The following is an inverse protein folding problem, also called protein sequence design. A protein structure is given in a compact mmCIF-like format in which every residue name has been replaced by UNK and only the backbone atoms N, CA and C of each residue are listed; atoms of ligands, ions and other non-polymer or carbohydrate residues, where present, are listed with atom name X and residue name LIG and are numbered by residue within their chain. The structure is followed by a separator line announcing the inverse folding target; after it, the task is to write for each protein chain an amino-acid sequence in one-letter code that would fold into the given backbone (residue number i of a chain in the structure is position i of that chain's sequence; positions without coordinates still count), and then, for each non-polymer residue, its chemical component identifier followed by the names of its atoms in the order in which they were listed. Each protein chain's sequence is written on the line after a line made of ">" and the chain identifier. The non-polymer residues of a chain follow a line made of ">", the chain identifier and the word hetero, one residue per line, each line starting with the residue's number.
data_IF_492395981031
#
_entry.id   IF_492395981031
#
_cell.length_a   1.000
_cell.length_b   1.000
_cell.length_c   1.000
_cell.angle_alpha   90.00
_cell.angle_beta   90.00
_cell.angle_gamma   90.00
#
_symmetry.space_group_name_H-M   'P 1'
#
loop_
_entity.id
_entity.type
_entity.pdbx_description
1 polymer ?
#
# COMPACT_ATOMS: atom_id res chain seq x y z
N UNK A 1 17.90 0.90 -24.53
CA UNK A 1 17.16 1.68 -23.92
C UNK A 1 16.19 0.59 -23.48
N UNK A 2 16.29 0.69 -22.08
CA UNK A 2 14.97 -0.24 -20.99
C UNK A 2 13.82 0.65 -21.48
N UNK A 3 13.02 -0.21 -21.22
CA UNK A 3 11.35 -0.19 -21.24
C UNK A 3 11.00 0.54 -20.03
N UNK A 4 10.91 1.60 -19.58
CA UNK A 4 10.55 2.11 -18.47
C UNK A 4 8.53 1.59 -18.18
N UNK A 5 8.58 0.46 -17.94
CA UNK A 5 7.48 -0.04 -17.31
C UNK A 5 7.07 0.69 -16.47
N UNK A 6 6.59 1.78 -16.39
CA UNK A 6 5.57 2.62 -15.26
C UNK A 6 4.45 1.77 -14.99
N UNK A 7 4.68 1.02 -14.27
CA UNK A 7 3.56 0.00 -13.92
C UNK A 7 2.10 0.96 -12.98
N UNK A 8 1.45 1.58 -13.73
CA UNK A 8 0.43 2.27 -13.21
C UNK A 8 -0.34 2.09 -11.50
N UNK A 9 0.68 2.54 -10.68
CA UNK A 9 0.17 2.48 -9.54
C UNK A 9 -1.34 3.09 -9.23
N UNK A 10 -2.03 1.91 -8.75
CA UNK A 10 -3.51 2.02 -8.48
C UNK A 10 -3.69 2.90 -7.74
N UNK A 11 -3.84 4.34 -7.30
CA UNK A 11 -3.99 5.29 -6.56
C UNK A 11 -5.51 4.60 -5.37
N UNK A 12 -4.26 4.47 -4.21
CA UNK A 12 -4.94 4.48 -2.81
C UNK A 12 -5.37 5.66 -2.53
N UNK A 13 -6.75 5.57 -1.90
CA UNK A 13 -7.10 6.29 -1.53
C UNK A 13 -6.30 7.03 -0.11
N UNK A 14 -6.23 8.35 0.20
CA UNK A 14 -5.68 8.53 1.29
C UNK A 14 -6.53 8.14 2.30
N UNK A 15 -8.12 8.38 2.40
CA UNK A 15 -8.75 8.46 3.50
C UNK A 15 -9.89 6.82 3.34
N UNK A 16 -8.93 6.50 3.85
CA UNK A 16 -9.90 4.66 3.59
C UNK A 16 -10.29 3.99 4.57
N UNK A 17 -11.77 3.69 4.63
CA UNK A 17 -12.26 2.60 5.58
C UNK A 17 -12.80 1.49 4.79
N UNK A 18 -12.82 0.72 5.92
CA UNK A 18 -13.09 -0.98 6.19
C UNK A 18 -14.13 -1.03 6.82
N UNK A 19 -14.60 -2.35 6.53
CA UNK A 19 -16.02 -2.81 6.77
C UNK A 19 -15.34 -3.62 7.91
N UNK A 20 -14.17 -4.22 8.09
CA UNK A 20 -13.84 -5.16 9.21
C UNK A 20 -12.60 -4.60 9.58
N UNK A 21 -12.26 -5.16 10.94
CA UNK A 21 -11.50 -4.26 12.25
C UNK A 21 -10.01 -4.76 12.03
N UNK A 22 -9.69 -5.67 11.37
CA UNK A 22 -8.20 -6.46 10.86
C UNK A 22 -8.09 -5.52 10.21
N UNK A 23 -8.46 -5.75 9.00
CA UNK A 23 -8.43 -5.10 7.83
C UNK A 23 -7.91 -3.53 8.15
N UNK A 24 -8.45 -2.85 8.84
CA UNK A 24 -8.33 -1.67 8.90
C UNK A 24 -7.34 -1.21 9.93
N UNK A 25 -6.76 -2.19 10.66
CA UNK A 25 -5.56 -2.27 11.55
C UNK A 25 -4.08 -3.18 10.57
N UNK A 26 -4.04 -3.29 9.95
CA UNK A 26 -3.31 -4.22 8.75
C UNK A 26 -2.80 -3.02 7.88
N UNK A 27 -3.90 -1.81 7.46
CA UNK A 27 -3.65 -0.97 6.59
C UNK A 27 -2.90 -0.15 7.56
N UNK A 28 -3.29 0.17 8.59
CA UNK A 28 -1.99 1.10 9.91
C UNK A 28 -0.48 0.40 10.17
N UNK A 29 -0.68 -0.54 10.09
CA UNK A 29 0.81 -1.25 10.12
C UNK A 29 1.58 -1.08 9.02
N UNK A 30 0.76 -1.27 7.33
CA UNK A 30 1.28 -1.02 6.61
C UNK A 30 1.81 0.58 6.37
N UNK A 31 1.08 1.39 6.57
CA UNK A 31 1.68 2.70 6.87
C UNK A 31 2.61 3.57 6.88
N UNK A 32 2.23 2.84 8.88
CA UNK A 32 3.42 3.06 9.80
C UNK A 32 4.52 2.52 9.10
N UNK A 33 4.65 1.12 8.10
CA UNK A 33 5.89 0.57 7.71
C UNK A 33 6.80 1.26 6.76
N UNK A 34 5.89 1.88 5.78
CA UNK A 34 5.87 2.65 4.88
C UNK A 34 7.18 3.92 5.25
N UNK A 35 6.17 4.53 5.73
CA UNK A 35 7.12 5.94 6.34
C UNK A 35 8.42 5.46 7.33
N UNK A 36 8.68 4.13 8.19
CA UNK A 36 9.83 4.07 8.87
C UNK A 36 10.46 3.54 6.94
N UNK A 37 10.47 2.60 6.05
CA UNK A 37 10.83 2.37 5.46
C UNK A 37 11.66 3.60 4.59
N UNK A 38 10.81 4.50 4.38
CA UNK A 38 11.41 6.17 3.73
C UNK A 38 12.07 6.56 4.23
N UNK A 39 11.97 6.94 5.79
CA UNK A 39 12.72 7.55 6.61
C UNK A 39 14.26 7.09 6.73
N UNK A 40 14.29 5.30 6.55
CA UNK A 40 15.67 4.63 6.41
C UNK A 40 16.34 4.23 5.23
N UNK A 41 15.48 5.53 3.58
CA UNK A 41 15.71 5.35 2.82
C UNK A 41 15.83 3.88 1.36
N UNK A 42 15.05 2.76 2.40
CA UNK A 42 14.59 1.66 1.81
C UNK A 42 13.85 1.63 0.65
N UNK A 43 14.16 2.38 -0.74
CA UNK A 43 13.07 2.87 -1.18
C UNK A 43 12.59 1.91 -2.12
N UNK A 44 13.09 0.15 -2.19
CA UNK A 44 12.46 -1.06 -2.48
C UNK A 44 11.39 -1.63 -1.43
N UNK A 45 11.80 -1.32 -0.41
CA UNK A 45 10.90 -2.01 0.32
C UNK A 45 9.67 -0.69 0.69
N UNK A 46 9.97 0.00 0.58
CA UNK A 46 8.74 1.49 0.49
C UNK A 46 7.82 1.28 -0.69
N UNK A 47 8.33 0.99 -1.75
CA UNK A 47 7.75 0.58 -3.23
C UNK A 47 6.35 -1.09 -2.77
N UNK A 48 7.36 -2.10 -2.23
CA UNK A 48 6.97 -3.18 -2.11
C UNK A 48 5.76 -3.28 -1.01
N UNK A 49 5.68 -2.26 -0.18
CA UNK A 49 4.72 -1.87 1.10
C UNK A 49 3.06 -0.78 0.31
N UNK A 50 3.64 -0.20 -0.61
CA UNK A 50 2.74 0.93 -1.05
C UNK A 50 2.03 -0.36 -2.27
N UNK A 51 2.50 -1.56 -2.52
CA UNK A 51 2.66 -2.35 -3.41
C UNK A 51 1.07 -3.24 -2.73
N UNK A 52 2.02 -3.66 -1.52
CA UNK A 52 0.55 -4.38 -0.72
C UNK A 52 -0.59 -3.62 -0.06
N UNK A 53 -0.44 -2.69 0.16
CA UNK A 53 -1.61 -1.50 0.63
C UNK A 53 -2.68 -1.38 -0.29
N UNK A 54 -1.97 -1.61 -1.30
CA UNK A 54 -2.95 -1.57 -2.82
C UNK A 54 -3.59 -2.68 -3.03
N UNK A 55 -3.10 -3.35 -2.92
CA UNK A 55 -3.57 -5.01 -2.96
C UNK A 55 -4.64 -5.10 -1.96
N UNK A 56 -4.12 -4.87 -0.71
CA UNK A 56 -4.99 -5.32 0.28
C UNK A 56 -6.39 -4.32 0.83
N UNK A 57 -6.42 -2.81 0.16
CA UNK A 57 -7.18 -2.12 0.07
C UNK A 57 -8.34 -2.43 -1.03
N UNK A 58 -7.44 -2.89 -2.23
CA UNK A 58 -9.18 -3.24 -3.22
C UNK A 58 -9.58 -4.45 -2.89
N UNK A 59 -8.74 -5.75 -2.52
CA UNK A 59 -9.24 -6.60 -1.93
C UNK A 59 -10.37 -6.84 -0.85
N UNK A 60 -9.78 -5.84 0.31
CA UNK A 60 -11.35 -5.80 1.19
C UNK A 60 -12.31 -5.11 0.94
N UNK A 61 -12.54 -4.31 -0.71
CA UNK A 61 -13.35 -3.53 -1.10
C UNK A 61 -14.21 -4.53 -1.80
N UNK A 62 -13.65 -5.20 -2.46
CA UNK A 62 -13.82 -6.87 -3.50
C UNK A 62 -14.78 -7.28 -2.68
N UNK A 63 -14.46 -7.56 -1.52
CA UNK A 63 -14.81 -8.51 -0.75
C UNK A 63 -16.22 -8.22 0.52
N UNK A 64 -16.36 -7.14 0.21
CA UNK A 64 -17.62 -6.25 0.80
C UNK A 64 -19.09 -6.92 0.45
#
# INVERSE_FOLDING_TARGET
>A
MLDQRHEPELPVPDDREYADQADAELDAALVETIEKAEAAGDDYLATTLRNELGSHYYDAKLSE
#
